data_IF_563540480516
#
_entry.id   IF_563540480516
#
_cell.length_a   1.000
_cell.length_b   1.000
_cell.length_c   1.000
_cell.angle_alpha   90.00
_cell.angle_beta   90.00
_cell.angle_gamma   90.00
#
_symmetry.space_group_name_H-M   'P 1'
#
loop_
_entity.id
_entity.type
_entity.pdbx_description
1 polymer ?
#
# COMPACT_ATOMS: atom_id res chain seq x y z
N UNK A 1 -1.35 -30.90 20.90
CA UNK A 1 -2.30 -30.25 19.94
C UNK A 1 -1.61 -30.49 18.82
N UNK A 2 -1.98 -30.80 17.99
CA UNK A 2 -0.90 -30.62 16.53
C UNK A 2 -1.55 -29.85 16.12
N UNK A 3 -0.91 -28.42 15.18
CA UNK A 3 -1.25 -27.37 14.52
C UNK A 3 -2.00 -28.18 13.27
N UNK A 4 -3.30 -28.32 12.48
CA UNK A 4 -3.66 -28.51 11.75
C UNK A 4 -2.86 -28.39 10.60
N UNK A 5 -2.70 -29.58 9.60
CA UNK A 5 -1.82 -29.45 7.46
C UNK A 5 -2.59 -28.45 7.30
N UNK A 6 -2.23 -27.09 7.19
CA UNK A 6 -2.64 -25.75 6.67
C UNK A 6 -1.97 -26.12 5.55
N UNK A 7 -2.12 -26.53 4.18
CA UNK A 7 -1.60 -26.91 3.17
C UNK A 7 -0.95 -25.52 2.40
N UNK A 8 -1.21 -24.33 2.43
CA UNK A 8 -0.39 -23.17 2.40
C UNK A 8 1.01 -23.01 2.99
N UNK A 9 1.20 -23.74 3.77
CA UNK A 9 2.53 -23.88 5.09
C UNK A 9 3.57 -24.92 4.91
N UNK A 10 2.89 -26.28 3.78
CA UNK A 10 3.58 -27.11 3.79
C UNK A 10 3.54 -27.58 2.27
N UNK A 11 3.08 -27.47 1.30
CA UNK A 11 3.02 -27.16 0.14
C UNK A 11 3.51 -25.81 -0.64
N UNK A 12 4.46 -25.44 -0.72
CA UNK A 12 5.10 -24.51 -1.74
C UNK A 12 4.02 -24.48 -3.15
N UNK A 13 3.83 -25.68 -3.80
CA UNK A 13 2.88 -25.63 -5.02
C UNK A 13 1.81 -25.43 -4.55
N UNK A 14 1.17 -25.39 -3.73
CA UNK A 14 -0.28 -25.30 -2.96
C UNK A 14 -0.27 -23.73 -2.93
N UNK A 15 0.51 -23.35 -1.78
CA UNK A 15 1.02 -21.40 -1.66
C UNK A 15 0.67 -20.94 -3.23
N UNK A 16 1.46 -21.43 -4.35
CA UNK A 16 1.97 -20.88 -5.54
C UNK A 16 0.29 -20.42 -6.42
N UNK A 17 -0.47 -22.01 -6.35
CA UNK A 17 -1.05 -22.05 -7.27
C UNK A 17 -2.43 -21.85 -6.19
N UNK A 18 -2.71 -22.10 -5.79
CA UNK A 18 -3.65 -20.60 -3.87
C UNK A 18 -4.05 -19.72 -4.16
N UNK A 19 -2.72 -19.05 -4.01
CA UNK A 19 -2.39 -17.79 -3.43
C UNK A 19 -1.81 -17.13 -5.10
N UNK A 20 -2.29 -17.45 -5.76
CA UNK A 20 -1.75 -16.83 -7.31
C UNK A 20 -1.92 -15.42 -7.49
N UNK A 21 -1.05 -14.96 -7.21
CA UNK A 21 -0.20 -13.34 -6.95
C UNK A 21 -0.39 -13.21 -8.52
N UNK A 22 -1.18 -14.16 -9.58
CA UNK A 22 -1.34 -13.12 -10.75
C UNK A 22 -1.71 -11.62 -10.30
N UNK A 23 -1.19 -10.94 -11.00
CA UNK A 23 -1.47 -9.34 -10.82
C UNK A 23 -3.10 -9.46 -11.45
N UNK A 24 -3.93 -8.77 -10.63
CA UNK A 24 -4.76 -8.34 -11.07
C UNK A 24 -5.25 -8.34 -12.34
N UNK A 25 -5.74 -9.34 -13.00
CA UNK A 25 -5.98 -9.36 -14.78
C UNK A 25 -5.71 -7.47 -15.19
N UNK A 26 -4.99 -7.61 -16.05
CA UNK A 26 -4.64 -6.57 -16.42
C UNK A 26 -5.52 -5.23 -17.44
N UNK A 27 -7.06 -5.50 -16.95
CA UNK A 27 -7.74 -4.82 -17.19
C UNK A 27 -8.49 -4.37 -16.33
N UNK A 28 -8.05 -4.70 -15.11
CA UNK A 28 -9.21 -4.28 -13.71
C UNK A 28 -8.29 -2.61 -13.75
N UNK A 29 -9.40 -1.75 -13.47
CA UNK A 29 -9.21 -0.66 -13.22
C UNK A 29 -8.58 -0.45 -11.86
N UNK A 30 -7.82 0.40 -11.48
CA UNK A 30 -6.97 0.86 -10.77
C UNK A 30 -7.91 1.42 -9.45
N UNK A 31 -8.09 0.85 -8.21
CA UNK A 31 -8.44 1.30 -6.83
C UNK A 31 -8.31 2.47 -6.59
N UNK A 32 -9.07 3.11 -5.96
CA UNK A 32 -8.66 5.16 -5.29
C UNK A 32 -8.46 4.06 -4.08
N UNK A 33 -7.57 5.12 -3.93
CA UNK A 33 -7.05 5.10 -2.07
C UNK A 33 -7.63 6.20 -2.07
N UNK A 34 -8.48 5.66 -0.80
CA UNK A 34 -9.83 7.06 -0.47
C UNK A 34 -9.57 7.25 0.73
N UNK A 35 -9.01 8.44 1.43
CA UNK A 35 -8.95 8.70 2.62
C UNK A 35 -10.14 9.36 3.31
N UNK A 36 -11.22 8.68 4.26
CA UNK A 36 -12.26 9.46 4.43
C UNK A 36 -12.06 10.73 5.07
N UNK A 37 -12.90 12.42 4.86
CA UNK A 37 -13.03 13.57 5.40
C UNK A 37 -13.02 13.09 7.61
N UNK A 38 -12.71 13.86 8.05
CA UNK A 38 -13.19 13.91 8.88
C UNK A 38 -15.06 14.32 9.55
N UNK A 39 -15.31 13.18 10.37
CA UNK A 39 -16.91 13.55 10.59
C UNK A 39 -16.80 14.74 11.68
N UNK A 40 -16.12 14.96 12.51
CA UNK A 40 -16.51 16.19 13.29
C UNK A 40 -16.56 17.95 12.94
N UNK A 41 -16.97 18.44 13.49
CA UNK A 41 -16.69 19.76 13.00
C UNK A 41 -17.13 20.62 14.28
N UNK A 42 -15.54 21.20 14.67
CA UNK A 42 -14.68 21.59 13.81
C UNK A 42 -13.64 20.19 13.46
N UNK A 43 -12.56 19.97 12.77
CA UNK A 43 -11.72 18.66 12.82
C UNK A 43 -11.15 18.80 14.16
N UNK A 44 -11.47 17.38 14.56
CA UNK A 44 -10.30 16.86 15.70
C UNK A 44 -9.17 17.28 15.55
N UNK A 45 -8.36 17.08 16.67
CA UNK A 45 -7.13 17.57 16.63
C UNK A 45 -6.08 16.40 16.22
N UNK A 46 -6.88 15.26 16.35
CA UNK A 46 -5.95 14.48 15.39
C UNK A 46 -5.98 14.19 13.69
N UNK A 47 -6.55 15.15 13.17
CA UNK A 47 -6.73 14.68 11.41
C UNK A 47 -5.34 14.65 11.15
N UNK A 48 -5.34 14.33 9.76
CA UNK A 48 -4.66 14.37 8.71
C UNK A 48 -3.83 15.99 8.28
N UNK A 49 -2.51 16.17 9.02
CA UNK A 49 -1.69 17.52 9.08
C UNK A 49 -1.78 18.31 7.99
N UNK A 50 -1.69 19.59 8.05
CA UNK A 50 -1.83 20.67 6.90
C UNK A 50 -0.78 20.32 5.94
N UNK A 51 -1.24 20.29 4.70
CA UNK A 51 -0.05 20.92 3.99
C UNK A 51 1.22 21.10 4.13
N UNK A 52 1.59 21.78 4.90
CA UNK A 52 3.04 23.10 5.41
C UNK A 52 3.52 21.83 6.32
N UNK A 53 3.03 21.03 7.09
CA UNK A 53 3.42 20.17 8.50
C UNK A 53 4.56 19.14 8.06
N UNK A 54 5.76 19.34 8.47
CA UNK A 54 6.76 18.52 8.28
C UNK A 54 6.23 16.98 9.02
N UNK A 55 6.00 16.28 8.20
CA UNK A 55 5.57 15.10 8.41
C UNK A 55 6.49 13.40 7.67
N UNK A 56 6.99 12.31 9.08
CA UNK A 56 6.97 11.12 7.84
C UNK A 56 6.18 10.76 7.84
N UNK A 57 5.47 9.81 6.74
CA UNK A 57 4.58 9.16 6.50
C UNK A 57 5.25 7.33 6.23
N UNK A 58 4.23 6.63 6.50
CA UNK A 58 4.48 4.93 6.68
C UNK A 58 3.09 5.01 5.79
N UNK A 59 3.32 4.22 4.99
CA UNK A 59 2.08 3.13 4.07
C UNK A 59 2.47 2.11 4.07
N UNK A 60 1.81 0.95 4.07
CA UNK A 60 1.98 -0.71 4.12
C UNK A 60 0.92 -1.06 3.81
N UNK A 61 0.71 -2.49 3.76
CA UNK A 61 -0.35 -3.73 3.64
C UNK A 61 0.01 -4.67 2.73
N UNK A 62 -0.57 -5.80 2.94
CA UNK A 62 -1.00 -7.13 1.93
C UNK A 62 -0.70 -6.42 0.56
N UNK A 63 0.11 -7.18 -0.10
CA UNK A 63 0.99 -6.90 -1.74
C UNK A 63 -0.29 -7.47 -2.55
N UNK A 64 -1.35 -8.01 -2.45
CA UNK A 64 -2.77 -8.12 -2.91
C UNK A 64 -3.22 -7.05 -2.97
N UNK A 65 -3.56 -6.09 -2.09
CA UNK A 65 -4.20 -5.11 -1.77
C UNK A 65 -3.55 -3.84 -2.34
N UNK A 66 -2.29 -3.71 -2.59
CA UNK A 66 -1.26 -2.77 -2.96
C UNK A 66 -1.47 -3.01 -4.57
N UNK A 67 -1.33 -4.20 -4.68
CA UNK A 67 -1.19 -4.37 -6.22
C UNK A 67 -3.18 -3.63 -7.17
N UNK A 68 -4.00 -3.70 -6.45
CA UNK A 68 -5.60 -3.27 -6.58
C UNK A 68 -5.22 -1.81 -6.91
N UNK A 69 -4.47 -1.35 -6.05
CA UNK A 69 -4.26 -0.13 -5.85
C UNK A 69 -3.33 0.92 -7.37
N UNK A 70 -2.58 -0.47 -7.51
CA UNK A 70 -1.30 0.36 -8.57
C UNK A 70 -1.27 -0.85 -9.79
N UNK A 71 -2.15 -1.03 -10.42
CA UNK A 71 -1.84 -2.77 -11.12
C UNK A 71 -1.02 -2.36 -12.26
N UNK A 72 -0.66 -0.98 -12.33
CA UNK A 72 0.62 -1.06 -13.61
C UNK A 72 1.87 -1.05 -12.87
N UNK A 73 2.19 -1.07 -11.62
CA UNK A 73 3.40 -0.96 -11.14
C UNK A 73 3.60 -3.07 -11.34
N UNK A 74 4.62 -3.03 -11.83
CA UNK A 74 5.61 -4.38 -11.70
C UNK A 74 6.01 -4.27 -10.40
N UNK A 75 5.31 -5.49 -9.27
CA UNK A 75 6.39 -5.89 -8.18
C UNK A 75 6.93 -6.66 -7.87
N UNK A 76 7.44 -7.35 -9.06
CA UNK A 76 8.22 -8.71 -9.17
C UNK A 76 10.19 -8.09 -8.73
N UNK A 77 10.23 -8.89 -7.57
CA UNK A 77 11.61 -8.45 -7.17
C UNK A 77 12.37 -9.46 -7.46
N UNK A 78 13.29 -9.50 -8.26
CA UNK A 78 14.28 -10.27 -8.76
C UNK A 78 15.06 -11.33 -7.98
N UNK A 79 15.90 -10.48 -6.98
CA UNK A 79 16.41 -10.38 -5.50
C UNK A 79 15.89 -10.28 -4.65
N UNK A 80 16.70 -10.93 -3.39
CA UNK A 80 16.52 -10.16 -1.59
C UNK A 80 17.15 -9.44 -1.68
N UNK A 81 17.97 -8.72 -2.51
CA UNK A 81 18.89 -7.39 -2.13
C UNK A 81 18.84 -6.16 -3.27
N UNK A 82 17.52 -5.87 -3.39
CA UNK A 82 17.03 -5.00 -4.55
C UNK A 82 17.93 -3.75 -4.39
N UNK A 83 18.09 -2.81 -5.81
CA UNK A 83 18.78 -1.64 -5.63
C UNK A 83 17.38 -0.49 -4.81
N UNK A 84 17.79 0.14 -4.11
CA UNK A 84 16.61 1.48 -3.40
C UNK A 84 16.85 2.76 -4.68
N UNK A 85 15.68 3.06 -4.76
CA UNK A 85 14.24 2.72 -4.34
C UNK A 85 13.76 1.66 -5.07
N UNK A 86 12.67 0.54 -4.71
CA UNK A 86 11.96 -0.25 -5.79
C UNK A 86 10.88 0.38 -6.47
N UNK A 87 10.91 -0.48 -7.71
CA UNK A 87 9.67 0.27 -8.66
C UNK A 87 8.39 1.04 -7.63
N UNK A 88 7.96 -0.17 -6.75
CA UNK A 88 6.85 -0.02 -6.05
C UNK A 88 6.82 1.10 -5.53
N UNK A 89 8.05 1.18 -4.55
CA UNK A 89 8.20 2.42 -3.19
C UNK A 89 7.53 4.15 -4.01
N UNK A 90 8.12 4.37 -4.82
CA UNK A 90 7.69 5.99 -5.10
C UNK A 90 6.27 6.06 -5.57
N UNK A 91 5.65 4.73 -6.50
CA UNK A 91 4.69 5.04 -6.69
C UNK A 91 3.11 4.46 -5.38
N UNK A 92 3.84 4.12 -4.58
CA UNK A 92 2.88 4.16 -3.38
C UNK A 92 3.26 5.09 -2.61
N UNK A 93 3.83 5.65 -2.91
CA UNK A 93 4.50 6.60 -1.89
C UNK A 93 3.61 8.50 -2.23
N UNK A 94 3.83 8.13 -3.82
CA UNK A 94 3.22 8.76 -4.82
C UNK A 94 1.51 9.53 -4.55
N UNK A 95 0.72 7.80 -4.04
CA UNK A 95 -0.25 7.77 -4.24
C UNK A 95 -0.85 7.95 -3.01
N UNK A 96 -0.38 8.21 -1.85
CA UNK A 96 -0.45 7.95 -0.67
C UNK A 96 -0.15 9.47 -0.12
N UNK A 97 0.66 10.52 -0.67
CA UNK A 97 0.64 11.85 -1.26
C UNK A 97 -0.24 12.46 -1.59
N UNK A 98 -0.76 11.85 -2.92
CA UNK A 98 -1.84 12.88 -3.59
C UNK A 98 -2.95 12.68 -2.34
N UNK A 99 -3.34 11.48 -1.80
CA UNK A 99 -4.50 11.36 -1.20
C UNK A 99 -4.27 11.93 0.49
N UNK A 100 -3.22 12.23 0.87
CA UNK A 100 -3.24 12.91 2.07
C UNK A 100 -3.43 14.45 2.10
N UNK A 101 -2.51 14.94 1.07
CA UNK A 101 -2.38 16.40 0.93
C UNK A 101 -3.52 16.97 -0.59
N UNK A 102 -3.81 16.10 -1.19
CA UNK A 102 -5.07 16.35 -2.21
C UNK A 102 -4.28 17.40 -3.69
N UNK A 103 -3.22 16.86 -3.70
CA UNK A 103 -2.34 17.49 -5.09
C UNK A 103 -1.18 16.78 -4.95
N UNK A 104 -0.15 16.95 -6.25
CA UNK A 104 0.48 15.77 -7.02
C UNK A 104 1.86 17.09 -6.08
N UNK A 105 2.84 15.96 -6.06
CA UNK A 105 4.40 16.39 -5.69
C UNK A 105 4.79 17.14 -6.60
N UNK A 106 5.64 18.28 -6.24
CA UNK A 106 5.92 19.57 -6.68
C UNK A 106 7.38 19.62 -6.73
N UNK A 107 7.37 19.12 -8.20
CA UNK A 107 9.17 19.24 -8.50
C UNK A 107 10.16 20.11 -7.90
N UNK A 108 9.50 22.13 -8.14
CA UNK A 108 10.45 22.48 -7.66
C UNK A 108 10.18 22.51 -6.36
N UNK A 109 9.75 22.06 -5.40
CA UNK A 109 10.00 22.20 -3.85
C UNK A 109 10.48 21.17 -3.34
N UNK A 110 11.90 21.66 -2.46
CA UNK A 110 12.76 20.69 -1.99
C UNK A 110 12.02 20.22 -0.54
N UNK A 111 12.12 18.76 -0.81
CA UNK A 111 11.59 17.70 0.40
C UNK A 111 10.09 17.90 -0.04
N UNK A 112 9.71 18.03 -0.88
CA UNK A 112 8.05 18.02 -1.20
C UNK A 112 7.47 16.36 -0.74
N UNK A 113 8.74 15.57 -1.19
CA UNK A 113 8.10 14.02 -0.97
C UNK A 113 9.91 13.44 -1.30
N UNK A 114 10.01 13.06 0.13
CA UNK A 114 11.58 11.91 -0.32
C UNK A 114 11.12 10.92 0.11
N UNK A 115 11.15 9.45 -0.72
CA UNK A 115 10.93 8.27 -0.58
C UNK A 115 12.73 8.49 0.70
N UNK A 116 12.54 7.66 1.68
CA UNK A 116 13.45 7.06 2.55
C UNK A 116 13.70 5.54 3.54
N UNK A 117 12.64 4.66 2.89
CA UNK A 117 12.59 3.25 3.49
C UNK A 117 11.76 2.61 2.58
N UNK A 118 12.14 1.52 2.38
CA UNK A 118 11.33 0.26 2.13
C UNK A 118 11.13 -1.09 2.79
N UNK A 119 9.81 -1.48 2.89
CA UNK A 119 9.62 -2.82 3.80
C UNK A 119 8.75 -3.86 2.85
N UNK A 120 10.11 -5.23 2.50
CA UNK A 120 9.52 -6.17 1.98
C UNK A 120 9.41 -7.33 2.75
N UNK A 121 8.12 -7.72 2.77
CA UNK A 121 7.60 -8.72 3.85
C UNK A 121 7.71 -9.94 2.69
N UNK A 122 9.51 -10.84 2.70
CA UNK A 122 9.68 -12.04 2.08
C UNK A 122 8.82 -13.09 2.80
N UNK A 123 8.51 -14.06 1.68
CA UNK A 123 7.71 -15.47 2.03
C UNK A 123 9.17 -16.37 2.16
N UNK A 124 9.66 -16.73 3.08
CA UNK A 124 10.62 -17.95 3.16
C UNK A 124 10.24 -19.18 2.37
N UNK A 125 8.94 -19.47 2.81
CA UNK A 125 8.60 -20.60 2.50
C UNK A 125 8.39 -21.08 0.88
N UNK A 126 8.26 -19.27 0.05
CA UNK A 126 8.41 -19.67 -1.74
C UNK A 126 9.92 -20.01 -1.98
N UNK A 127 10.74 -20.36 -1.47
CA UNK A 127 12.40 -20.81 -1.52
C UNK A 127 12.29 -21.87 -2.64
N UNK A 128 12.93 -21.55 -3.80
CA UNK A 128 13.80 -20.51 -4.01
C UNK A 128 13.69 -18.95 -4.68
N UNK A 129 12.09 -19.10 -5.13
CA UNK A 129 11.23 -18.23 -5.87
C UNK A 129 11.52 -16.87 -4.49
N UNK A 130 12.06 -15.52 -4.86
CA UNK A 130 11.96 -14.84 -4.38
C UNK A 130 10.36 -13.88 -4.14
N UNK A 131 10.14 -14.06 -3.54
CA UNK A 131 8.91 -13.48 -3.49
C UNK A 131 8.35 -12.97 -1.93
N UNK A 132 7.38 -11.95 -2.29
CA UNK A 132 7.12 -10.75 -1.22
C UNK A 132 5.44 -10.73 -1.01
N UNK A 133 4.72 -11.35 0.12
CA UNK A 133 3.23 -11.17 0.47
C UNK A 133 2.90 -9.55 0.77
N UNK A 134 4.24 -9.24 1.40
CA UNK A 134 3.67 -7.53 2.11
C UNK A 134 4.44 -6.54 1.83
N UNK A 135 4.17 -5.35 1.44
CA UNK A 135 4.70 -4.53 1.04
C UNK A 135 4.77 -3.11 1.60
N UNK A 136 5.60 -2.05 2.23
CA UNK A 136 5.49 -0.54 2.73
C UNK A 136 6.21 0.36 2.28
N UNK A 137 6.04 1.67 2.44
CA UNK A 137 7.55 3.16 2.00
C UNK A 137 6.98 3.79 3.03
N UNK A 138 8.10 4.03 3.54
CA UNK A 138 8.38 5.49 3.99
C UNK A 138 8.56 6.63 3.43
N UNK A 139 8.28 7.42 3.37
CA UNK A 139 8.55 8.82 2.60
C UNK A 139 8.52 10.24 3.89
N UNK A 140 9.18 11.35 3.42
CA UNK A 140 9.25 12.23 4.22
C UNK A 140 8.63 13.45 3.44
N UNK A 141 7.60 14.13 4.00
CA UNK A 141 7.17 15.42 3.28
C UNK A 141 7.56 16.52 4.73
N UNK A 142 8.46 17.61 3.51
CA UNK A 142 9.12 18.39 3.86
C UNK A 142 9.97 18.40 5.53
N UNK A 143 10.41 17.25 5.87
CA UNK A 143 10.92 16.89 7.32
C UNK A 143 12.60 17.21 7.00
N UNK A 144 12.75 18.13 7.76
CA UNK A 144 14.26 18.45 7.50
C UNK A 144 15.00 17.76 7.52
N UNK A 145 16.00 17.60 6.87
CA UNK A 145 17.26 16.78 7.09
C UNK A 145 17.95 15.85 8.03
N UNK A 146 18.28 16.56 8.75
CA UNK A 146 18.86 16.52 10.24
C UNK A 146 18.10 16.16 11.46
N UNK A 147 16.49 16.15 11.04
CA UNK A 147 15.59 15.82 12.32
C UNK A 147 15.50 14.08 12.31
N UNK A 148 16.09 13.63 13.57
CA UNK A 148 16.15 12.30 13.78
C UNK A 148 14.74 11.93 14.72
N UNK A 149 13.86 12.57 14.77
CA UNK A 149 12.77 12.27 15.88
C UNK A 149 11.47 13.11 14.58
N UNK A 150 10.71 12.95 13.81
CA UNK A 150 9.91 13.25 13.12
C UNK A 150 8.42 12.87 13.52
N UNK A 151 7.29 13.48 13.17
CA UNK A 151 6.28 12.98 13.75
C UNK A 151 6.08 12.13 12.18
N UNK A 152 5.49 10.99 12.91
CA UNK A 152 5.12 9.74 11.96
C UNK A 152 3.60 9.89 11.61
N UNK A 153 2.81 9.87 10.07
CA UNK A 153 1.55 9.04 9.98
C UNK A 153 2.05 7.65 9.82
N UNK A 154 1.21 6.69 10.14
CA UNK A 154 1.09 5.35 9.45
C UNK A 154 -0.39 5.29 8.99
N UNK A 155 -0.33 4.41 7.68
CA UNK A 155 -1.48 4.21 7.24
C UNK A 155 -1.25 2.36 6.85
N UNK A 156 -1.93 1.83 7.65
CA UNK A 156 -2.26 0.24 6.93
C UNK A 156 -3.67 -0.05 6.31
N UNK A 157 -3.13 -0.44 4.85
CA UNK A 157 -3.84 -1.01 4.26
C UNK A 157 -4.51 -2.04 4.60
N UNK A 158 -5.78 -2.29 4.77
CA UNK A 158 -6.19 -3.92 4.70
C UNK A 158 -6.94 -4.32 3.33
N UNK A 159 -6.94 -5.95 3.47
CA UNK A 159 -7.49 -6.15 2.43
C UNK A 159 -9.16 -6.72 3.65
N UNK A 160 -10.28 -6.30 3.20
CA UNK A 160 -11.67 -6.75 3.47
C UNK A 160 -12.17 -7.76 2.53
N UNK A 161 -12.28 -9.15 3.03
CA UNK A 161 -12.92 -9.85 2.07
C UNK A 161 -14.15 -9.54 1.90
N UNK A 162 -15.24 -9.61 1.04
CA UNK A 162 -16.54 -9.17 0.52
C UNK A 162 -17.73 -10.16 1.43
N UNK A 163 -17.51 -9.82 2.17
CA UNK A 163 -18.45 -10.67 3.60
C UNK A 163 -19.47 -9.54 3.81
N UNK A 164 -20.17 -8.63 3.08
CA UNK A 164 -21.25 -7.76 3.01
C UNK A 164 -21.52 -6.54 4.21
N UNK A 165 -19.91 -6.84 4.68
CA UNK A 165 -19.88 -5.57 5.78
C UNK A 165 -20.02 -4.22 4.83
N UNK A 166 -20.73 -3.02 6.17
CA UNK A 166 -20.97 -1.81 5.60
C UNK A 166 -19.73 -1.17 4.96
N UNK A 167 -18.18 -1.30 4.82
CA UNK A 167 -17.45 -0.47 4.47
C UNK A 167 -16.77 -0.92 3.28
N UNK A 168 -16.93 -2.38 3.10
CA UNK A 168 -16.62 -3.06 1.91
C UNK A 168 -17.68 -2.60 0.69
N UNK A 169 -18.92 -2.52 1.20
CA UNK A 169 -20.24 -2.63 0.16
C UNK A 169 -20.11 -0.86 -0.70
N UNK A 170 -19.72 0.43 0.11
CA UNK A 170 -19.59 1.78 -0.50
C UNK A 170 -18.20 2.08 -1.00
N UNK A 171 -17.58 1.64 -1.59
CA UNK A 171 -16.42 1.98 -2.51
C UNK A 171 -15.55 0.91 -3.04
N UNK A 172 -16.64 0.24 -3.58
CA UNK A 172 -16.14 -1.26 -4.16
C UNK A 172 -17.63 -1.47 -5.57
N UNK A 173 -18.63 -0.38 -5.36
CA UNK A 173 -19.42 -0.31 -6.44
C UNK A 173 -18.34 0.70 -7.44
N UNK A 174 -18.22 -0.19 -8.38
CA UNK A 174 -17.61 -0.01 -9.92
C UNK A 174 -18.69 -0.36 -10.47
N UNK A 175 -19.42 1.18 -11.22
CA UNK A 175 -21.13 0.99 -12.36
C UNK A 175 -20.89 0.29 -13.23
N UNK A 176 -21.55 -1.30 -12.96
CA UNK A 176 -21.41 -2.50 -13.79
C UNK A 176 -23.29 -2.27 -14.35
N UNK A 177 -23.70 -1.23 -15.13
CA UNK A 177 -25.13 -1.56 -15.78
C UNK A 177 -25.08 -3.11 -16.71
N UNK A 178 -26.28 -3.67 -16.53
CA UNK A 178 -26.75 -4.62 -17.37
C UNK A 178 -28.05 -4.16 -16.19
N UNK A 179 -29.50 -4.31 -16.93
CA UNK A 179 -29.92 -4.77 -17.96
C UNK A 179 -31.25 -5.58 -17.90
N UNK A 180 -32.30 -4.72 -18.06
CA UNK A 180 -33.87 -5.84 -18.58
C UNK A 180 -34.53 -4.50 -18.90
#
# INVERSE_FOLDING_TARGET
MSLPDIPCLTNPTHSYNVHCFHPPPSNQPALLLHIPQCLTDPPHVLHLPSPETPLRVQIEGPLLALQKLLPEVSWHIPNHFPEFPLVGGPELARLAFRAIYQRDVRPGVAGDMVVRDEYTGWLVEARPIPMIDYYGVTFDHLVPAGDTDPAVLQINVVEIEDDGGAYANKYTQTEGGHGS
#
